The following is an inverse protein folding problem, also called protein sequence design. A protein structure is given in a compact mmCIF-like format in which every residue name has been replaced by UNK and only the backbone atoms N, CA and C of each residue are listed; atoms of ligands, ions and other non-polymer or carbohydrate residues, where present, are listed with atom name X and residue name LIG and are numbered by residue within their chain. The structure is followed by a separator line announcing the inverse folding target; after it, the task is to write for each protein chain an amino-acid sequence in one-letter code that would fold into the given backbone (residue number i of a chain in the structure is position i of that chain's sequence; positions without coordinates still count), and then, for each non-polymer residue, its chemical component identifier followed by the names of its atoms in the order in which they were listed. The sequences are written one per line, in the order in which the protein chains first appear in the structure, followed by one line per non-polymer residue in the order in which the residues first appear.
data_IF_430447540263
#
_entry.id   IF_430447540263
#
_cell.length_a   1.000
_cell.length_b   1.000
_cell.length_c   1.000
_cell.angle_alpha   90.00
_cell.angle_beta   90.00
_cell.angle_gamma   90.00
#
_symmetry.space_group_name_H-M   'P 1'
#
loop_
_entity.id
_entity.type
_entity.pdbx_description
1 polymer ?
#
# COMPACT_ATOMS: atom_id res chain seq x y z
N UNK A 1 11.86 -18.67 15.84
CA UNK A 1 10.36 -18.20 15.54
C UNK A 1 11.36 -17.12 14.00
N UNK A 2 10.57 -16.90 13.33
CA UNK A 2 10.74 -15.46 12.07
C UNK A 2 10.20 -14.54 12.59
N UNK A 3 10.78 -13.38 12.56
CA UNK A 3 9.96 -12.25 12.59
C UNK A 3 9.57 -11.82 11.30
N UNK A 4 7.85 -11.54 11.82
CA UNK A 4 6.72 -11.41 10.92
C UNK A 4 6.61 -9.75 11.07
N UNK A 5 6.29 -8.64 9.86
CA UNK A 5 5.37 -7.90 9.70
C UNK A 5 4.19 -7.77 9.91
N UNK A 6 2.90 -7.26 10.94
CA UNK A 6 1.67 -7.48 11.07
C UNK A 6 1.09 -5.99 11.18
N UNK A 7 0.36 -5.82 9.89
CA UNK A 7 -0.81 -4.81 9.99
C UNK A 7 -1.62 -4.40 10.95
N UNK A 8 -1.65 -3.48 11.67
CA UNK A 8 -2.48 -3.05 12.80
C UNK A 8 -2.97 -1.61 12.56
N UNK A 9 -4.39 -1.43 13.53
CA UNK A 9 -4.86 0.25 13.63
C UNK A 9 -5.08 0.41 15.16
N UNK A 10 -4.97 1.69 15.46
CA UNK A 10 -5.93 1.96 16.60
C UNK A 10 -7.11 2.26 16.65
N UNK A 11 -7.74 1.72 17.42
CA UNK A 11 -9.53 1.25 17.55
C UNK A 11 -9.71 2.47 17.84
N UNK A 12 -8.91 3.86 18.84
CA UNK A 12 -9.41 4.32 19.91
C UNK A 12 -9.32 4.15 21.80
N UNK A 13 -8.92 2.76 21.34
CA UNK A 13 -8.78 2.05 23.16
C UNK A 13 -7.58 1.00 23.31
N UNK A 14 -7.33 0.71 21.97
CA UNK A 14 -6.20 -0.60 21.52
C UNK A 14 -6.00 -0.43 20.44
N UNK A 15 -4.35 -1.53 20.05
CA UNK A 15 -3.85 -2.06 18.94
C UNK A 15 -4.70 -2.96 18.58
N UNK A 16 -5.14 -3.16 17.34
CA UNK A 16 -6.08 -4.17 16.79
C UNK A 16 -5.11 -4.69 15.12
N UNK A 17 -4.80 -6.06 15.10
CA UNK A 17 -4.28 -6.72 14.30
C UNK A 17 -5.07 -6.71 13.48
N UNK A 18 -4.84 -6.19 12.34
CA UNK A 18 -5.92 -6.46 10.95
C UNK A 18 -6.34 -7.68 10.10
N UNK A 19 -5.36 -8.63 10.44
CA UNK A 19 -5.27 -10.36 10.07
C UNK A 19 -5.17 -10.80 11.29
N UNK A 20 -5.84 -12.08 11.31
CA UNK A 20 -5.94 -12.91 12.51
C UNK A 20 -4.48 -13.19 12.75
N UNK A 21 -3.73 -13.33 14.01
CA UNK A 21 -2.12 -13.98 14.51
C UNK A 21 -1.95 -14.45 15.74
N UNK A 22 -1.74 -16.01 15.83
CA UNK A 22 -1.84 -16.13 17.27
C UNK A 22 -0.52 -15.99 17.72
N UNK A 23 -0.48 -15.82 19.04
CA UNK A 23 0.81 -15.01 19.77
C UNK A 23 0.32 -15.41 21.08
N UNK A 24 1.71 -16.47 20.88
CA UNK A 24 1.73 -17.10 22.89
C UNK A 24 2.07 -16.01 23.10
N UNK A 25 1.57 -16.51 25.01
CA UNK A 25 1.72 -15.41 26.32
C UNK A 25 3.16 -15.22 26.29
N UNK A 26 3.61 -13.93 26.35
CA UNK A 26 4.94 -13.27 26.87
C UNK A 26 5.57 -13.09 25.39
N UNK A 27 4.99 -13.65 23.85
CA UNK A 27 5.79 -12.92 22.80
C UNK A 27 6.59 -11.86 22.62
N UNK A 28 7.67 -11.61 22.28
CA UNK A 28 8.32 -9.87 22.64
C UNK A 28 7.69 -9.63 21.04
N UNK A 29 7.47 -8.47 21.26
CA UNK A 29 6.76 -7.26 20.63
C UNK A 29 7.74 -6.39 20.04
N UNK A 30 7.99 -6.11 18.88
CA UNK A 30 8.24 -4.39 18.20
C UNK A 30 6.86 -3.66 17.74
N UNK A 31 6.66 -2.69 18.42
CA UNK A 31 5.51 -1.73 17.79
C UNK A 31 6.32 -0.04 17.14
N UNK A 32 5.71 -0.13 16.03
CA UNK A 32 6.36 0.91 15.57
C UNK A 32 5.09 1.69 14.85
N UNK A 33 4.82 2.87 15.35
CA UNK A 33 3.81 3.81 15.04
C UNK A 33 4.07 4.70 13.50
N UNK A 34 3.37 4.34 12.66
CA UNK A 34 3.50 4.95 11.39
C UNK A 34 2.56 6.19 11.38
N UNK A 35 3.50 7.34 10.97
CA UNK A 35 3.35 8.69 10.94
C UNK A 35 1.56 8.81 10.15
N UNK A 36 0.69 9.95 10.83
CA UNK A 36 -0.33 10.15 9.79
C UNK A 36 0.23 10.28 8.29
N UNK A 37 -0.49 9.76 7.34
CA UNK A 37 -0.23 10.03 5.79
C UNK A 37 -1.23 10.66 5.50
N UNK A 38 -1.68 11.62 5.96
CA UNK A 38 -2.56 12.67 5.20
C UNK A 38 -2.17 13.05 3.91
N UNK A 39 -1.33 13.05 3.40
CA UNK A 39 -0.90 13.34 2.11
C UNK A 39 -1.06 12.79 0.74
N UNK A 40 -0.76 10.89 1.91
CA UNK A 40 -1.02 9.76 0.62
C UNK A 40 -1.92 9.90 -0.19
N UNK A 41 -3.25 10.45 0.26
CA UNK A 41 -4.28 10.37 -1.22
C UNK A 41 -3.85 11.57 -1.84
N UNK A 42 -3.45 12.56 -1.34
CA UNK A 42 -3.46 13.39 -2.14
C UNK A 42 -2.45 13.49 -3.04
N UNK A 43 -1.51 12.65 -2.93
CA UNK A 43 -0.28 11.93 -3.69
C UNK A 43 -1.17 11.07 -4.67
N UNK A 44 -1.96 10.42 -4.72
CA UNK A 44 -2.48 9.00 -4.60
C UNK A 44 -3.68 10.13 -5.84
N UNK A 45 -4.26 10.97 -5.92
CA UNK A 45 -5.01 11.53 -6.55
C UNK A 45 -4.11 12.56 -7.70
N UNK A 46 -3.23 13.28 -6.94
CA UNK A 46 -2.17 13.84 -8.39
C UNK A 46 -1.36 12.66 -9.07
N UNK A 47 -1.21 11.50 -8.20
CA UNK A 47 -0.72 10.61 -9.27
C UNK A 47 -1.61 10.24 -10.33
N UNK A 48 -2.86 9.79 -10.18
CA UNK A 48 -4.20 9.43 -10.84
C UNK A 48 -4.49 11.10 -11.92
N UNK A 49 -4.15 12.11 -11.30
CA UNK A 49 -4.53 13.04 -12.70
C UNK A 49 -2.95 13.10 -13.79
N UNK A 50 -2.09 12.80 -13.02
CA UNK A 50 -1.07 12.83 -14.48
C UNK A 50 -0.82 11.38 -14.55
N UNK A 51 -1.13 10.58 -14.70
CA UNK A 51 -1.46 9.22 -15.18
C UNK A 51 -2.92 9.51 -16.22
N UNK A 52 -3.97 9.75 -16.04
CA UNK A 52 -4.92 9.97 -16.99
C UNK A 52 -4.64 10.74 -18.27
N UNK A 53 -3.26 12.01 -17.93
CA UNK A 53 -2.92 12.97 -18.67
C UNK A 53 -1.98 12.21 -19.81
N UNK A 54 -0.95 11.65 -18.98
CA UNK A 54 0.19 10.64 -19.81
C UNK A 54 -0.61 9.73 -20.76
N UNK A 55 -1.65 9.40 -21.07
CA UNK A 55 -2.39 8.85 -21.90
C UNK A 55 -3.41 9.56 -22.48
N UNK A 56 -3.13 9.45 -23.68
CA UNK A 56 -3.82 10.11 -24.40
C UNK A 56 -4.52 9.96 -25.43
N UNK A 57 -5.36 9.97 -26.02
CA UNK A 57 -7.21 9.59 -27.10
C UNK A 57 -6.24 9.59 -28.07
N UNK A 58 -5.19 9.73 -28.25
CA UNK A 58 -5.03 9.42 -29.49
C UNK A 58 -3.60 8.36 -29.50
N UNK A 59 -3.45 7.74 -28.51
CA UNK A 59 -2.52 6.72 -28.05
C UNK A 59 -2.44 5.75 -29.24
N UNK A 60 -1.28 5.18 -29.67
CA UNK A 60 -1.67 4.30 -30.85
C UNK A 60 -1.75 2.72 -30.06
N UNK A 61 -2.22 1.86 -30.26
CA UNK A 61 -2.59 0.55 -30.37
C UNK A 61 -1.71 -0.35 -30.23
N UNK A 62 -0.41 -0.47 -29.43
CA UNK A 62 0.38 -1.51 -29.65
C UNK A 62 -0.02 -2.71 -29.71
N UNK A 63 0.63 -3.57 -31.00
CA UNK A 63 0.56 -4.72 -30.91
C UNK A 63 1.48 -5.30 -31.23
N UNK A 64 1.34 -6.98 -31.64
CA UNK A 64 2.04 -8.20 -31.60
C UNK A 64 3.19 -7.48 -32.97
N UNK A 65 2.28 -6.76 -34.03
CA UNK A 65 3.20 -6.09 -35.83
C UNK A 65 4.21 -5.03 -35.03
N UNK A 66 4.59 -4.45 -33.76
CA UNK A 66 5.52 -3.22 -33.33
C UNK A 66 6.65 -4.21 -32.70
N UNK A 67 6.43 -4.99 -32.47
CA UNK A 67 7.54 -5.95 -31.46
C UNK A 67 8.97 -6.29 -32.79
N UNK A 68 9.82 -4.97 -32.87
CA UNK A 68 11.15 -5.24 -33.26
C UNK A 68 11.90 -6.67 -33.31
N UNK A 69 12.35 -7.64 -33.89
CA UNK A 69 13.12 -8.85 -33.32
C UNK A 69 14.39 -8.61 -32.86
#
# INVERSE_FOLDING_TARGET
MRTIALSAHFDGEKIQLDEPCRLPPNTRLMVVVLPDDGERQEWARLAAQHLARAYGQAEPEYTVADLCP
#
